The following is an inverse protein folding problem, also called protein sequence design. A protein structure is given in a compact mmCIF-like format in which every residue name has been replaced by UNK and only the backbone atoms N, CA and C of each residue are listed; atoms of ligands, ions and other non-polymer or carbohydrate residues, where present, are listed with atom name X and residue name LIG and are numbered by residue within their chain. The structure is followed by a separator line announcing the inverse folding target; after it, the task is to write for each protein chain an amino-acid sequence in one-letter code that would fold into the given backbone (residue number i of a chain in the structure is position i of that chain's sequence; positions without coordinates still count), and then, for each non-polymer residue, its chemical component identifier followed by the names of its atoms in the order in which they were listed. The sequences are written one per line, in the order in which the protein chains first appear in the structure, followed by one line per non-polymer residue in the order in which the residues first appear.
data_IF_883398283555
#
_entry.id   IF_883398283555
#
_cell.length_a   1.000
_cell.length_b   1.000
_cell.length_c   1.000
_cell.angle_alpha   90.00
_cell.angle_beta   90.00
_cell.angle_gamma   90.00
#
_symmetry.space_group_name_H-M   'P 1'
#
loop_
_entity.id
_entity.type
_entity.pdbx_description
1 polymer ?
#
# COMPACT_ATOMS: atom_id res chain seq x y z
N UNK A 1 9.08 -13.01 -1.78
CA UNK A 1 8.39 -12.45 -0.89
C UNK A 1 7.89 -10.55 -1.88
N UNK A 2 8.93 -10.09 -2.72
CA UNK A 2 9.44 -8.71 -3.66
C UNK A 2 8.34 -9.48 -4.44
N UNK A 3 8.17 -10.43 -5.31
CA UNK A 3 7.20 -11.00 -6.40
C UNK A 3 5.57 -10.78 -5.67
N UNK A 4 5.44 -11.00 -4.48
CA UNK A 4 4.25 -10.78 -3.83
C UNK A 4 3.67 -9.62 -3.84
N UNK A 5 4.63 -8.54 -3.08
CA UNK A 5 4.59 -7.14 -3.42
C UNK A 5 4.45 -6.39 -4.44
N UNK A 6 4.94 -6.88 -5.42
CA UNK A 6 4.70 -6.44 -6.77
C UNK A 6 3.13 -6.92 -7.31
N UNK A 7 2.73 -8.00 -6.77
CA UNK A 7 1.25 -8.72 -7.01
C UNK A 7 0.64 -7.69 -6.30
N UNK A 8 0.33 -7.33 -5.09
CA UNK A 8 -0.28 -6.74 -4.06
C UNK A 8 -0.52 -5.08 -4.90
N UNK A 9 1.14 -4.48 -5.68
CA UNK A 9 1.01 -3.02 -5.96
C UNK A 9 -0.31 -3.07 -7.06
N UNK A 10 -0.04 -4.18 -8.21
CA UNK A 10 -0.95 -4.58 -9.27
C UNK A 10 -2.60 -4.58 -8.83
N UNK A 11 -2.83 -5.16 -8.01
CA UNK A 11 -4.00 -5.16 -7.66
C UNK A 11 -4.63 -4.11 -7.21
N UNK A 12 -3.43 -3.22 -6.28
CA UNK A 12 -4.36 -1.98 -5.67
C UNK A 12 -4.21 -0.65 -6.81
N UNK A 13 -3.72 -1.15 -8.16
CA UNK A 13 -3.72 -0.09 -9.24
C UNK A 13 -5.16 -0.52 -9.81
N UNK A 14 -5.40 -1.79 -9.24
CA UNK A 14 -7.55 -1.63 -9.77
C UNK A 14 -8.19 -1.88 -8.51
N UNK A 15 -7.74 -1.75 -7.48
CA UNK A 15 -8.71 -1.83 -6.19
C UNK A 15 -9.57 -0.72 -5.85
N UNK A 16 -10.60 -0.99 -5.09
CA UNK A 16 -11.70 0.52 -5.02
C UNK A 16 -10.91 0.83 -3.58
N UNK A 17 -11.74 1.82 -2.95
CA UNK A 17 -11.40 2.48 -1.44
C UNK A 17 -11.41 1.36 -0.57
N UNK A 18 -12.50 0.40 -0.61
CA UNK A 18 -12.57 0.04 0.80
C UNK A 18 -11.30 -1.52 0.18
N UNK A 19 -11.05 -2.24 -0.96
CA UNK A 19 -10.00 -3.12 -1.00
C UNK A 19 -8.89 -2.35 -0.95
N UNK A 20 -8.20 -1.53 -0.80
CA UNK A 20 -7.06 -0.63 -0.93
C UNK A 20 -7.03 -0.82 1.08
N UNK A 21 -7.94 -0.16 1.39
CA UNK A 21 -8.15 0.17 2.85
C UNK A 21 -7.61 -1.54 3.79
N UNK A 22 -7.87 -2.53 3.01
CA UNK A 22 -7.68 -3.84 3.33
C UNK A 22 -6.01 -4.33 3.05
N UNK A 23 -6.07 -4.05 1.77
CA UNK A 23 -4.46 -4.51 0.85
C UNK A 23 -3.56 -3.65 1.95
N UNK A 24 -3.50 -2.47 2.05
CA UNK A 24 -2.45 -1.58 2.46
C UNK A 24 -1.70 -2.45 3.81
N UNK A 25 -2.95 -2.64 4.70
CA UNK A 25 -2.50 -2.83 6.26
C UNK A 25 -1.94 -4.66 6.08
N UNK A 26 -2.71 -5.67 4.96
CA UNK A 26 -1.97 -6.84 4.39
C UNK A 26 -0.66 -6.71 4.28
N UNK A 27 -0.65 -5.87 2.98
CA UNK A 27 1.03 -5.77 2.48
C UNK A 27 2.17 -5.22 3.24
N UNK A 28 1.76 -4.46 4.69
CA UNK A 28 2.26 -3.83 5.96
C UNK A 28 2.52 -5.20 6.57
N UNK A 29 1.79 -6.21 7.41
CA UNK A 29 2.24 -7.30 7.94
C UNK A 29 3.53 -7.79 7.59
N UNK A 30 3.12 -8.36 5.70
CA UNK A 30 3.84 -8.73 5.76
C UNK A 30 5.17 -8.75 5.50
N UNK A 31 5.22 -7.46 4.67
CA UNK A 31 6.75 -6.75 4.66
C UNK A 31 6.97 -6.55 5.68
N UNK A 32 6.94 -6.08 6.57
CA UNK A 32 7.31 -5.87 8.14
C UNK A 32 8.30 -7.18 8.53
N UNK A 33 7.41 -8.57 8.96
CA UNK A 33 8.47 -9.27 8.81
C UNK A 33 9.58 -9.75 8.54
N UNK A 34 9.54 -9.41 7.37
CA UNK A 34 11.08 -9.72 6.39
C UNK A 34 12.06 -8.56 6.46
N UNK A 35 11.18 -7.05 6.92
CA UNK A 35 12.04 -6.04 7.15
C UNK A 35 12.82 -6.54 8.10
N UNK A 36 12.27 -6.69 9.25
CA UNK A 36 12.07 -6.56 10.37
C UNK A 36 13.52 -7.86 10.41
N UNK A 37 13.21 -9.15 10.05
CA UNK A 37 14.21 -10.44 9.98
C UNK A 37 15.56 -10.02 9.14
N UNK A 38 15.48 -9.28 8.39
CA UNK A 38 16.05 -8.17 7.05
C UNK A 38 17.02 -7.91 7.98
N UNK A 39 16.72 -6.58 8.61
CA UNK A 39 17.44 -6.12 9.49
C UNK A 39 18.04 -6.70 10.56
N UNK A 40 17.80 -8.05 11.48
CA UNK A 40 18.32 -8.78 11.56
C UNK A 40 19.72 -9.47 11.63
N UNK A 41 19.82 -9.64 10.00
CA UNK A 41 20.94 -9.94 9.42
C UNK A 41 21.85 -9.22 9.00
N UNK A 42 21.13 -8.00 8.45
CA UNK A 42 21.82 -7.23 7.84
C UNK A 42 23.58 -7.07 7.48
N UNK A 43 23.76 -7.26 9.07
CA UNK A 43 25.49 -7.14 9.94
C UNK A 43 25.79 -8.64 8.71
N UNK A 44 25.45 -9.44 8.19
CA UNK A 44 26.02 -10.54 7.59
C UNK A 44 26.33 -10.64 6.52
N UNK A 45 25.27 -9.91 5.72
CA UNK A 45 25.35 -9.47 4.24
C UNK A 45 24.73 -8.01 3.73
N UNK A 46 26.03 -7.39 3.41
CA UNK A 46 25.42 -6.41 2.42
C UNK A 46 23.99 -6.08 1.69
N UNK A 47 23.97 -7.45 0.88
CA UNK A 47 23.05 -7.91 0.25
C UNK A 47 21.89 -7.95 0.30
N UNK A 48 21.51 -8.05 1.94
CA UNK A 48 20.26 -8.23 2.69
C UNK A 48 19.58 -6.22 2.93
N UNK A 49 20.88 -5.91 3.03
CA UNK A 49 20.39 -4.63 3.36
C UNK A 49 19.74 -3.41 1.90
N UNK A 50 19.84 -4.19 0.94
CA UNK A 50 19.15 -3.82 -0.58
C UNK A 50 18.29 -4.56 -0.49
N UNK A 51 17.72 -5.39 -0.21
CA UNK A 51 16.78 -6.34 -0.39
C UNK A 51 15.64 -5.58 0.66
N UNK A 52 16.26 -5.02 1.91
CA UNK A 52 15.00 -4.93 2.68
C UNK A 52 14.95 -3.46 2.69
N UNK A 53 16.16 -2.60 1.64
CA UNK A 53 15.51 -1.25 0.86
C UNK A 53 14.28 -1.34 -0.09
N UNK A 54 14.44 -2.45 -0.82
CA UNK A 54 13.56 -2.78 -1.93
C UNK A 54 11.73 -2.59 -1.53
N UNK A 55 12.07 -3.98 -0.39
CA UNK A 55 10.90 -3.88 0.40
C UNK A 55 9.71 -2.81 0.93
N UNK A 56 11.12 -2.30 1.65
CA UNK A 56 10.58 -0.96 2.24
C UNK A 56 9.87 0.19 1.04
N UNK A 57 10.65 0.33 0.17
CA UNK A 57 9.94 0.96 -1.18
C UNK A 57 8.94 0.57 -1.67
N UNK A 58 8.83 -0.58 -1.82
CA UNK A 58 7.86 -1.11 -2.83
C UNK A 58 6.15 -1.00 -1.12
N UNK A 59 6.41 -1.32 -0.05
CA UNK A 59 5.33 -1.46 0.74
C UNK A 59 4.62 0.39 0.78
N UNK A 60 6.01 1.54 0.71
CA UNK A 60 5.49 3.03 0.59
C UNK A 60 4.74 3.11 -0.61
N UNK A 61 5.45 2.47 -1.63
CA UNK A 61 4.51 2.96 -2.82
C UNK A 61 3.17 1.89 -3.04
N UNK A 62 2.55 0.80 -2.00
CA UNK A 62 0.94 0.31 -1.89
C UNK A 62 0.64 1.17 -0.82
N UNK A 63 1.18 1.74 0.00
CA UNK A 63 0.57 2.57 1.51
C UNK A 63 -0.06 3.60 0.22
N UNK A 64 0.71 4.18 -0.62
CA UNK A 64 0.38 5.37 -1.25
C UNK A 64 -0.85 5.64 -2.21
N UNK A 65 -0.82 4.62 -2.76
CA UNK A 65 -1.63 4.60 -3.96
C UNK A 65 -2.83 4.11 -2.94
N UNK A 66 -2.65 3.47 -1.79
CA UNK A 66 -3.64 3.09 -0.64
C UNK A 66 -4.70 4.04 -0.42
N UNK A 67 -3.84 5.53 -0.42
CA UNK A 67 -3.98 6.37 0.72
C UNK A 67 -5.05 7.30 -0.41
N UNK A 68 -4.16 7.30 -1.87
CA UNK A 68 -5.07 7.92 -3.00
C UNK A 68 -6.20 7.40 -3.34
N UNK A 69 -6.38 6.01 -2.82
CA UNK A 69 -7.93 5.31 -3.85
C UNK A 69 -8.63 5.72 -2.65
N UNK A 70 -8.43 5.87 -1.19
CA UNK A 70 -9.08 6.19 -0.41
C UNK A 70 -9.72 7.28 -0.29
N UNK A 71 -8.85 8.61 -0.30
CA UNK A 71 -8.91 9.96 -0.63
C UNK A 71 -10.19 10.08 -1.88
N UNK A 72 -9.71 9.46 -3.13
CA UNK A 72 -10.51 9.92 -4.01
C UNK A 72 -11.81 9.59 -4.38
N UNK A 73 -11.75 8.00 -3.25
CA UNK A 73 -13.19 7.77 -3.23
C UNK A 73 -14.27 8.33 -1.87
N UNK A 74 -13.32 9.31 -1.18
CA UNK A 74 -13.69 10.30 -0.09
C UNK A 74 -14.17 11.85 -0.93
N UNK A 75 -13.47 12.33 -2.18
CA UNK A 75 -14.22 13.23 -2.56
C UNK A 75 -14.94 12.95 -3.85
N UNK A 76 -14.87 12.05 -4.25
CA UNK A 76 -16.07 11.33 -5.04
C UNK A 76 -17.65 11.68 -4.05
N UNK A 77 -17.31 10.98 -3.41
CA UNK A 77 -18.32 10.87 -2.21
C UNK A 77 -19.31 12.04 -1.91
N UNK A 78 -18.15 13.26 -1.27
CA UNK A 78 -18.38 14.49 -0.92
C UNK A 78 -19.11 15.09 -2.66
N UNK A 79 -18.39 15.22 -3.38
CA UNK A 79 -19.31 15.58 -5.03
C UNK A 79 -20.51 15.44 -5.07
N UNK A 80 -21.15 13.97 -5.22
CA UNK A 80 -22.01 13.57 -4.94
C UNK A 80 -23.09 13.97 -4.20
N UNK A 81 -22.75 14.02 -2.99
CA UNK A 81 -23.34 14.85 -1.91
C UNK A 81 -23.89 16.34 -2.06
N UNK A 82 -22.89 16.86 -2.42
CA UNK A 82 -23.22 18.58 -2.82
C UNK A 82 -24.15 18.29 -3.92
N UNK A 83 -24.01 18.01 -5.20
CA UNK A 83 -24.95 17.49 -6.30
C UNK A 83 -26.42 17.49 -5.58
N UNK A 84 -26.68 16.28 -4.55
CA UNK A 84 -28.13 15.83 -4.06
C UNK A 84 -28.29 16.84 -3.56
N UNK A 85 -27.63 18.06 -2.66
CA UNK A 85 -28.41 18.79 -2.23
C UNK A 85 -28.79 20.25 -2.60
N UNK A 86 -28.36 20.53 -3.95
CA UNK A 86 -28.76 21.46 -4.86
C UNK A 86 -30.02 21.34 -5.70
N UNK A 87 -30.50 20.33 -5.47
CA UNK A 87 -31.47 19.65 -6.65
C UNK A 87 -33.19 19.52 -6.08
N UNK A 88 -33.01 20.07 -4.80
CA UNK A 88 -34.94 20.50 -4.14
C UNK A 88 -34.73 21.54 -4.04
#
# INVERSE_FOLDING_TARGET
MLNQLNAMEADMLNANAAMAGELAPLARQKAQVLIDEGRSIVHLDSSVSRLVSELEQKLKQIERLAGERIRMASEQFMQEMDFASLGD
#
